data_IF_559208262061
#
_entry.id   IF_559208262061
#
_cell.length_a   1.000
_cell.length_b   1.000
_cell.length_c   1.000
_cell.angle_alpha   90.00
_cell.angle_beta   90.00
_cell.angle_gamma   90.00
#
_symmetry.space_group_name_H-M   'P 1'
#
loop_
_entity.id
_entity.type
_entity.pdbx_description
1 polymer ?
#
# COMPACT_ATOMS: atom_id res chain seq x y z
N UNK A 1 20.46 -11.79 -9.56
CA UNK A 1 20.08 -12.68 -8.57
C UNK A 1 18.75 -12.14 -7.93
N UNK A 2 18.05 -12.80 -7.93
CA UNK A 2 16.12 -12.41 -6.84
C UNK A 2 17.24 -13.02 -5.37
N UNK A 3 17.17 -11.97 -4.60
CA UNK A 3 17.70 -12.62 -2.99
C UNK A 3 16.40 -12.83 -2.81
N UNK A 4 16.50 -14.26 -2.62
CA UNK A 4 15.46 -14.70 -1.56
C UNK A 4 14.62 -13.80 -0.31
N UNK A 5 13.43 -13.32 -0.18
CA UNK A 5 12.62 -12.66 0.66
C UNK A 5 12.94 -13.86 1.94
N UNK A 6 13.62 -13.33 3.64
CA UNK A 6 14.02 -13.71 4.39
C UNK A 6 12.85 -13.41 5.67
N UNK A 7 12.98 -13.58 7.37
CA UNK A 7 12.24 -12.85 7.86
C UNK A 7 10.47 -12.90 7.78
N UNK A 8 10.51 -11.62 8.33
CA UNK A 8 8.86 -11.62 8.17
C UNK A 8 7.80 -10.57 7.37
N UNK A 9 9.00 -11.19 6.14
CA UNK A 9 8.01 -10.55 4.51
C UNK A 9 8.18 -11.81 3.77
N UNK A 10 9.09 -13.37 4.13
CA UNK A 10 8.94 -14.47 3.69
C UNK A 10 7.34 -15.12 4.00
N UNK A 11 7.12 -14.57 5.27
CA UNK A 11 6.01 -15.50 6.35
C UNK A 11 5.01 -14.36 5.94
N UNK A 12 4.80 -13.23 5.72
CA UNK A 12 4.11 -12.38 5.09
C UNK A 12 3.11 -12.85 4.02
N UNK A 13 4.54 -12.84 2.66
CA UNK A 13 4.02 -13.34 1.74
C UNK A 13 3.66 -14.72 1.75
N UNK A 14 4.16 -15.73 2.66
CA UNK A 14 3.47 -17.16 2.40
C UNK A 14 1.98 -17.34 3.30
N UNK A 15 1.65 -16.59 3.44
CA UNK A 15 0.23 -15.78 4.40
C UNK A 15 -0.78 -15.35 3.09
N UNK A 16 -0.37 -13.94 2.79
CA UNK A 16 -1.14 -13.78 1.94
C UNK A 16 -1.58 -14.57 0.58
N UNK A 17 -0.76 -15.52 0.37
CA UNK A 17 -0.72 -17.19 -0.91
C UNK A 17 -1.63 -17.46 -0.37
N UNK A 18 -1.80 -17.55 0.79
CA UNK A 18 -3.15 -18.59 1.25
C UNK A 18 -4.12 -18.05 1.40
N UNK A 19 -4.30 -17.06 2.20
CA UNK A 19 -5.67 -15.94 2.05
C UNK A 19 -6.06 -15.57 0.25
N UNK A 20 -5.16 -15.10 -0.64
CA UNK A 20 -5.77 -14.87 -2.04
C UNK A 20 -6.28 -16.01 -2.35
N UNK A 21 -6.01 -17.27 -2.60
CA UNK A 21 -5.82 -18.61 -3.20
C UNK A 21 -7.42 -18.54 -3.75
N UNK A 22 -8.16 -18.24 -2.73
CA UNK A 22 -10.11 -18.44 -3.61
C UNK A 22 -10.48 -17.27 -3.49
N UNK A 23 -10.13 -16.29 -3.24
CA UNK A 23 -10.51 -15.05 -3.07
C UNK A 23 -10.53 -13.99 -4.56
N UNK A 24 -11.31 -13.24 -4.73
CA UNK A 24 -11.25 -12.35 -6.17
C UNK A 24 -11.69 -10.99 -5.41
N UNK A 25 -12.54 -10.56 -4.28
CA UNK A 25 -13.09 -9.52 -3.73
C UNK A 25 -11.67 -8.39 -3.42
N UNK A 26 -11.80 -7.43 -4.43
CA UNK A 26 -10.75 -6.55 -3.59
C UNK A 26 -10.82 -6.31 -1.98
N UNK A 27 -11.46 -5.82 -2.00
CA UNK A 27 -11.93 -5.30 -0.44
C UNK A 27 -11.39 -6.20 0.42
N UNK A 28 -11.82 -7.27 0.66
CA UNK A 28 -11.54 -8.55 1.14
C UNK A 28 -10.41 -9.03 1.39
N UNK A 29 -9.93 -8.81 0.09
CA UNK A 29 -8.05 -9.18 0.12
C UNK A 29 -6.84 -8.19 0.51
N UNK A 30 -7.70 -7.03 0.21
CA UNK A 30 -7.07 -5.61 0.82
C UNK A 30 -7.17 -5.70 2.15
N UNK A 31 -8.01 -5.88 2.81
CA UNK A 31 -8.40 -5.64 4.73
C UNK A 31 -7.41 -7.03 5.09
N UNK A 32 -7.52 -8.06 4.48
CA UNK A 32 -6.64 -9.20 5.06
C UNK A 32 -5.04 -8.98 4.97
N UNK A 33 -5.21 -8.27 3.87
CA UNK A 33 -3.48 -7.66 3.46
C UNK A 33 -3.30 -7.15 4.53
N UNK A 34 -3.69 -5.75 4.66
CA UNK A 34 -3.34 -4.13 5.40
C UNK A 34 -3.61 -4.91 7.17
N UNK A 35 -3.94 -6.09 7.70
CA UNK A 35 -3.65 -7.07 8.51
C UNK A 35 -2.84 -7.81 8.94
N UNK A 36 -2.44 -8.36 7.61
CA UNK A 36 -1.28 -9.40 7.79
C UNK A 36 0.25 -8.56 7.82
N UNK A 37 0.30 -7.16 7.22
CA UNK A 37 1.36 -6.14 7.45
C UNK A 37 1.49 -5.24 8.83
N UNK A 38 -0.04 -5.08 9.20
CA UNK A 38 -0.22 -4.78 10.63
C UNK A 38 0.52 -5.47 11.70
N UNK A 39 0.80 -6.89 11.34
CA UNK A 39 0.48 -8.06 12.96
C UNK A 39 2.32 -8.30 12.61
N UNK A 40 2.75 -8.56 11.14
CA UNK A 40 3.92 -9.03 11.24
C UNK A 40 5.26 -8.20 10.93
N UNK A 41 4.80 -6.97 10.73
CA UNK A 41 5.86 -6.07 10.29
C UNK A 41 6.04 -5.12 11.61
N UNK A 42 6.84 -5.11 12.72
CA UNK A 42 7.11 -4.35 14.31
C UNK A 42 7.00 -2.67 13.79
N UNK A 43 6.92 -2.21 14.48
CA UNK A 43 7.20 -0.58 14.78
C UNK A 43 6.04 0.38 13.67
N UNK A 44 5.05 0.44 13.39
CA UNK A 44 4.03 0.73 12.45
C UNK A 44 3.06 1.71 13.47
N UNK A 45 2.70 2.74 12.57
CA UNK A 45 1.27 3.78 12.83
C UNK A 45 0.18 3.69 11.97
N UNK A 46 0.32 3.00 11.10
CA UNK A 46 -0.55 2.90 9.81
C UNK A 46 0.04 2.09 8.70
N UNK A 47 -1.41 1.30 8.04
CA UNK A 47 -1.05 0.52 7.25
C UNK A 47 -2.19 0.26 5.99
N UNK A 48 -2.08 0.35 4.91
CA UNK A 48 -3.22 0.03 4.20
C UNK A 48 -3.47 0.49 2.99
N UNK A 49 -4.09 1.00 2.15
CA UNK A 49 -4.49 0.75 0.86
C UNK A 49 -5.51 2.37 0.35
N UNK A 50 -5.06 3.42 -0.75
CA UNK A 50 -6.23 3.98 -1.08
C UNK A 50 -6.10 3.73 -2.48
N UNK A 51 -7.27 3.73 -3.11
CA UNK A 51 -7.73 3.15 -4.20
C UNK A 51 -8.20 4.67 -4.97
N UNK A 52 -7.92 4.41 -6.59
CA UNK A 52 -8.03 5.63 -8.00
C UNK A 52 -9.55 4.80 -7.77
N UNK A 53 -10.35 6.25 -7.02
CA UNK A 53 -11.52 6.49 -7.92
C UNK A 53 -12.19 7.86 -8.01
N UNK A 54 -12.98 7.97 -9.14
CA UNK A 54 -13.29 9.41 -9.76
C UNK A 54 -12.38 10.25 -9.67
N UNK A 55 -11.36 9.78 -10.25
CA UNK A 55 -9.86 10.46 -10.74
C UNK A 55 -9.09 11.13 -9.36
N UNK A 56 -9.29 10.36 -8.27
CA UNK A 56 -7.96 10.39 -7.23
C UNK A 56 -7.89 9.41 -6.11
N UNK A 57 -7.11 9.21 -5.24
CA UNK A 57 -6.61 8.09 -4.43
C UNK A 57 -8.38 8.46 -3.06
N UNK A 58 -8.91 7.60 -2.93
CA UNK A 58 -9.74 6.93 -1.51
C UNK A 58 -9.31 6.10 -1.13
N UNK A 59 -9.26 6.00 0.55
CA UNK A 59 -8.93 5.59 1.76
C UNK A 59 -9.67 4.11 0.90
N UNK A 60 -8.76 2.98 1.17
CA UNK A 60 -9.66 1.86 1.47
C UNK A 60 -9.54 1.03 2.69
N UNK A 61 -9.23 -0.20 3.08
CA UNK A 61 -9.25 -0.81 4.06
C UNK A 61 -7.34 -0.48 4.84
N UNK A 62 -7.76 -0.58 6.04
CA UNK A 62 -6.30 0.31 6.46
C UNK A 62 -5.98 -0.43 8.05
N UNK A 63 -5.14 -0.24 9.01
CA UNK A 63 -4.89 -0.31 10.41
C UNK A 63 -4.27 0.17 10.64
N UNK A 64 -4.64 1.39 11.80
CA UNK A 64 -4.16 2.17 12.49
C UNK A 64 -4.96 3.07 12.93
N UNK A 65 -4.77 4.54 13.02
CA UNK A 65 -5.22 5.86 13.65
C UNK A 65 -6.43 5.86 11.85
N UNK A 66 -7.82 7.02 12.18
CA UNK A 66 -8.72 7.86 11.53
C UNK A 66 -7.44 8.28 10.28
N UNK A 67 -7.71 8.58 8.74
CA UNK A 67 -6.89 8.66 8.10
C UNK A 67 -7.60 9.82 6.83
N UNK A 68 -6.81 10.01 6.25
CA UNK A 68 -7.18 11.60 5.60
C UNK A 68 -8.06 10.65 3.94
N UNK A 69 -9.31 10.86 4.02
CA UNK A 69 -10.03 10.13 3.25
C UNK A 69 -9.99 10.40 1.45
N UNK A 70 -9.35 11.24 1.26
CA UNK A 70 -9.02 11.73 -0.40
C UNK A 70 -7.65 12.27 -0.72
N UNK A 71 -6.92 11.79 -1.42
CA UNK A 71 -5.48 12.27 -1.90
C UNK A 71 -6.27 12.61 -3.62
N UNK A 72 -5.24 14.15 -3.21
CA UNK A 72 -5.50 14.67 -5.31
C UNK A 72 -4.27 13.88 -5.46
N UNK A 73 -4.04 13.76 -6.88
CA UNK A 73 -3.18 13.26 -7.73
C UNK A 73 -2.29 14.20 -7.80
N UNK A 74 -1.05 13.08 -7.84
CA UNK A 74 0.60 14.25 -7.60
C UNK A 74 0.74 14.59 -6.49
N UNK A 75 0.01 14.84 -4.81
CA UNK A 75 -0.11 15.22 -3.81
C UNK A 75 0.32 14.35 -2.81
N UNK A 76 1.28 15.10 -1.64
CA UNK A 76 1.64 14.15 -1.26
C UNK A 76 2.40 12.96 -1.38
N UNK A 77 3.05 12.13 -0.28
CA UNK A 77 3.98 10.79 -0.85
C UNK A 77 2.82 9.43 -1.48
N UNK A 78 1.60 9.47 -1.04
CA UNK A 78 0.60 9.11 -2.02
C UNK A 78 0.31 9.00 -3.33
N UNK A 79 0.08 10.52 -3.43
CA UNK A 79 -0.07 11.06 -4.94
C UNK A 79 1.36 11.18 -5.84
N UNK A 80 2.74 11.26 -4.98
CA UNK A 80 3.95 10.95 -5.49
C UNK A 80 4.34 9.80 -6.18
N UNK A 81 3.87 8.62 -5.40
CA UNK A 81 3.63 7.64 -5.87
C UNK A 81 3.05 6.93 -6.85
N UNK A 82 1.43 7.68 -7.02
CA UNK A 82 0.98 6.99 -8.02
C UNK A 82 1.58 7.87 -9.31
N UNK A 83 1.61 9.24 -9.49
CA UNK A 83 2.23 9.55 -9.90
C UNK A 83 3.70 9.31 -10.86
N UNK A 84 4.46 8.82 -10.44
CA UNK A 84 5.87 8.34 -10.37
C UNK A 84 5.67 6.35 -10.87
N UNK A 85 4.58 6.16 -10.93
CA UNK A 85 4.08 4.52 -10.58
C UNK A 85 5.18 3.74 -10.14
N UNK A 86 6.07 4.56 -8.93
CA UNK A 86 7.23 3.50 -8.35
C UNK A 86 6.54 3.82 -7.05
N UNK A 87 7.91 2.72 -6.09
CA UNK A 87 7.75 2.82 -4.64
C UNK A 87 8.60 4.14 -4.21
N UNK A 88 8.18 4.53 -3.64
CA UNK A 88 8.16 5.98 -3.23
C UNK A 88 8.91 5.51 -1.23
N UNK A 89 10.21 5.97 -0.54
CA UNK A 89 10.58 6.09 0.47
C UNK A 89 10.82 7.04 0.92
N UNK A 90 10.44 7.38 2.27
CA UNK A 90 10.44 8.75 2.86
C UNK A 90 11.03 8.51 4.02
N UNK A 91 12.56 8.83 4.38
CA UNK A 91 13.01 9.07 5.92
C UNK A 91 12.34 9.44 7.16
N UNK A 92 12.08 11.02 6.34
CA UNK A 92 11.58 11.78 7.35
C UNK A 92 10.54 12.73 6.52
N UNK A 93 9.32 12.45 7.01
CA UNK A 93 8.30 13.10 6.05
C UNK A 93 8.02 14.35 6.57
N UNK A 94 8.73 15.37 7.54
CA UNK A 94 8.60 16.36 7.70
C UNK A 94 9.73 17.12 6.56
N UNK A 95 10.41 16.39 6.12
CA UNK A 95 11.75 16.92 5.20
C UNK A 95 10.98 16.86 3.83
N UNK A 96 9.81 16.10 3.56
CA UNK A 96 8.75 15.99 2.10
C UNK A 96 8.31 17.25 1.56
N UNK A 97 9.13 17.50 0.74
CA UNK A 97 7.73 18.89 0.27
C UNK A 97 6.25 18.53 -0.71
N UNK A 98 5.68 19.09 0.45
CA UNK A 98 4.34 19.27 0.48
C UNK A 98 3.55 17.60 0.78
N UNK A 99 4.14 17.40 1.80
CA UNK A 99 3.48 16.17 2.56
C UNK A 99 2.27 16.79 3.09
N UNK A 100 1.54 16.01 2.97
CA UNK A 100 0.13 15.83 4.08
C UNK A 100 -0.19 15.24 4.96
N UNK A 101 -0.06 15.39 5.84
CA UNK A 101 -0.35 14.74 7.55
C UNK A 101 -1.81 14.18 7.60
N UNK A 102 -2.02 13.09 7.99
CA UNK A 102 -2.81 12.64 7.90
C UNK A 102 -2.89 11.91 9.29
N UNK A 103 -1.50 11.86 9.67
CA UNK A 103 -1.47 11.63 11.35
C UNK A 103 -0.05 11.98 11.85
N UNK A 104 -0.13 12.62 12.24
CA UNK A 104 0.96 13.18 13.70
C UNK A 104 1.65 12.32 13.96
N UNK A 105 1.82 11.27 13.79
CA UNK A 105 2.69 9.95 14.80
C UNK A 105 3.65 9.69 13.76
N UNK A 106 3.64 10.11 12.72
CA UNK A 106 3.96 9.44 11.22
C UNK A 106 5.10 10.33 11.31
N UNK A 107 6.61 9.68 10.97
CA UNK A 107 7.72 10.29 10.77
C UNK A 107 8.45 9.42 9.66
N UNK A 108 8.24 8.07 9.24
CA UNK A 108 8.71 8.02 7.56
C UNK A 108 7.58 7.59 7.51
N UNK A 109 7.79 6.86 6.16
CA UNK A 109 6.66 6.45 4.95
C UNK A 109 7.30 5.81 4.31
N UNK A 110 6.28 4.83 3.77
CA UNK A 110 6.41 4.07 2.70
C UNK A 110 5.56 3.39 1.55
N UNK A 111 5.80 3.95 0.56
CA UNK A 111 4.43 4.10 -0.49
C UNK A 111 4.86 3.15 -1.85
N UNK A 112 3.50 2.22 -1.81
CA UNK A 112 3.95 1.06 -2.88
C UNK A 112 2.92 1.11 -4.20
N UNK A 113 2.57 1.40 -5.21
CA UNK A 113 1.85 1.42 -6.66
C UNK A 113 1.19 0.21 -6.37
N UNK A 114 -0.02 -0.13 -6.55
CA UNK A 114 -0.50 -1.17 -7.19
C UNK A 114 -0.82 -1.26 -8.99
N UNK A 115 -0.93 -2.07 -9.61
CA UNK A 115 -1.03 -1.92 -11.15
C UNK A 115 -0.99 -3.58 -11.22
N UNK A 116 -2.38 -3.32 -11.81
CA UNK A 116 -3.18 -4.76 -12.40
C UNK A 116 -3.73 -4.09 -13.81
N UNK A 117 -3.35 -5.29 -14.56
CA UNK A 117 -3.04 -4.92 -16.14
C UNK A 117 -2.92 -4.27 -16.74
N UNK A 118 -1.24 -3.62 -16.15
CA UNK A 118 -0.68 -2.51 -16.39
C UNK A 118 -1.49 -0.97 -16.50
N UNK A 119 -2.66 -0.89 -15.52
CA UNK A 119 -3.11 0.30 -15.01
C UNK A 119 -2.91 0.26 -13.10
N UNK A 120 -2.95 1.48 -13.19
CA UNK A 120 -2.80 2.16 -11.13
C UNK A 120 -3.92 1.59 -10.96
N UNK A 121 -4.42 0.51 -10.21
CA UNK A 121 -5.40 0.50 -9.10
C UNK A 121 -5.48 1.30 -7.63
N UNK A 122 -4.41 1.75 -7.57
CA UNK A 122 -4.25 2.40 -6.00
C UNK A 122 -2.61 2.40 -5.60
N UNK A 123 -2.56 2.63 -4.35
CA UNK A 123 -1.25 2.42 -3.65
C UNK A 123 -1.41 1.97 -2.23
N UNK A 124 -0.12 1.23 -2.01
CA UNK A 124 -0.07 0.82 -0.23
C UNK A 124 0.92 1.99 0.06
N UNK A 125 0.11 1.96 1.41
CA UNK A 125 0.75 2.83 2.06
C UNK A 125 0.91 2.48 3.74
N UNK A 126 2.16 2.29 3.81
CA UNK A 126 2.73 1.79 5.20
C UNK A 126 3.78 3.07 6.02
N UNK A 127 3.07 3.52 7.24
CA UNK A 127 3.85 4.78 8.10
C UNK A 127 4.28 4.40 9.43
N UNK A 128 5.67 4.84 10.24
CA UNK A 128 6.51 4.61 11.21
C UNK A 128 6.20 5.90 11.87
N UNK A 129 6.43 5.81 13.35
CA UNK A 129 6.76 6.80 14.04
C UNK A 129 8.12 7.23 14.65
N UNK A 130 8.86 5.98 13.72
CA UNK A 130 10.01 6.05 13.68
C UNK A 130 10.57 6.96 12.52
N UNK A 131 11.88 7.43 12.57
CA UNK A 131 12.93 8.21 11.46
C UNK A 131 13.27 6.61 10.78
N UNK A 132 13.35 6.77 9.31
CA UNK A 132 14.42 5.80 8.46
C UNK A 132 13.67 4.31 8.59
N UNK A 133 12.54 4.23 9.15
CA UNK A 133 12.20 2.98 9.18
C UNK A 133 12.27 1.96 8.16
N UNK A 134 12.34 2.20 6.75
CA UNK A 134 12.38 1.43 5.85
C UNK A 134 13.24 1.74 4.77
N UNK A 135 13.90 0.86 4.24
CA UNK A 135 14.53 0.20 3.96
C UNK A 135 14.07 -0.24 2.54
N UNK A 136 15.50 -0.64 1.24
CA UNK A 136 15.15 -1.63 0.93
C UNK A 136 14.84 -3.39 0.70
N UNK A 137 14.99 -3.36 1.71
CA UNK A 137 14.26 -5.05 1.61
C UNK A 137 12.46 -4.92 1.97
N UNK A 138 12.06 -3.70 2.55
CA UNK A 138 10.62 -3.27 3.14
C UNK A 138 10.40 -3.04 1.47
N UNK A 139 11.03 -2.15 1.10
CA UNK A 139 10.29 -2.00 -0.60
C UNK A 139 10.22 -3.23 -1.41
N UNK A 140 11.22 -4.57 -1.45
CA UNK A 140 11.04 -5.50 -1.81
C UNK A 140 9.92 -6.46 -1.67
N UNK A 141 9.47 -6.60 0.10
CA UNK A 141 8.54 -7.13 0.50
C UNK A 141 7.41 -6.68 -0.01
N UNK A 142 6.93 -5.38 0.02
CA UNK A 142 5.58 -4.60 0.25
C UNK A 142 5.61 -4.56 -1.05
N UNK A 143 6.55 -4.87 -2.45
CA UNK A 143 6.28 -4.30 -4.09
C UNK A 143 5.79 -6.19 -4.14
N UNK A 144 6.55 -7.52 -3.41
CA UNK A 144 6.19 -8.50 -4.00
C UNK A 144 4.97 -8.61 -3.42
N UNK A 145 4.03 -8.03 -2.15
CA UNK A 145 2.73 -8.48 -1.99
C UNK A 145 1.73 -7.37 -2.47
N UNK A 146 2.12 -6.52 -2.88
CA UNK A 146 1.18 -5.25 -3.81
C UNK A 146 1.12 -5.97 -5.23
N UNK A 147 2.50 -6.91 -5.72
CA UNK A 147 1.95 -7.89 -7.35
C UNK A 147 1.08 -8.67 -6.68
N UNK A 148 1.42 -9.27 -5.46
CA UNK A 148 0.54 -10.84 -5.69
C UNK A 148 -0.88 -10.86 -5.38
N UNK A 149 -1.48 -8.99 -4.43
CA UNK A 149 -2.64 -8.56 -4.19
C UNK A 149 -2.93 -8.29 -5.26
N UNK A 150 -2.59 -7.58 -6.48
CA UNK A 150 -3.02 -7.34 -7.78
C UNK A 150 -3.38 -7.77 -8.71
N UNK A 151 -2.54 -8.96 -8.70
CA UNK A 151 -2.84 -10.41 -9.69
C UNK A 151 -4.22 -10.99 -9.20
N UNK A 152 -4.04 -10.93 -7.75
CA UNK A 152 -5.27 -12.24 -6.96
C UNK A 152 -6.96 -11.22 -7.16
N UNK A 153 -7.05 -9.97 -7.27
CA UNK A 153 -8.57 -9.42 -7.24
C UNK A 153 -8.72 -9.31 -9.08
N UNK A 154 -10.30 -9.16 -8.44
CA UNK A 154 -11.15 -9.09 -9.51
C UNK A 154 -11.39 -7.36 -9.21
N UNK A 155 -10.88 -6.82 -10.19
CA UNK A 155 -10.57 -5.05 -9.50
C UNK A 155 -12.54 -4.19 -10.72
N UNK A 156 -12.42 -5.48 -11.06
CA UNK A 156 -14.16 -4.49 -11.66
C UNK A 156 -15.28 -4.58 -10.50
N UNK A 157 -14.63 -5.65 -9.32
CA UNK A 157 -15.79 -5.78 -7.85
C UNK A 157 -15.77 -4.52 -7.80
N UNK A 158 -14.69 -3.64 -7.26
CA UNK A 158 -14.32 -2.58 -6.61
C UNK A 158 -14.65 -1.60 -6.70
N UNK A 159 -15.02 -1.02 -8.11
CA UNK A 159 -15.53 0.62 -8.75
C UNK A 159 -13.57 0.95 -8.98
N UNK A 160 -13.18 0.94 -9.52
CA UNK A 160 -11.50 1.12 -9.46
C UNK A 160 -11.59 1.59 -11.08
N UNK A 161 -11.27 3.09 -11.22
CA UNK A 161 -11.13 4.04 -12.19
C UNK A 161 -10.73 3.04 -12.97
N UNK A 162 -11.36 2.87 -14.30
CA UNK A 162 -10.46 2.00 -15.59
C UNK A 162 -10.99 0.58 -15.70
N UNK A 163 -11.58 -0.19 -14.48
CA UNK A 163 -12.39 -1.36 -14.62
C UNK A 163 -13.65 -0.98 -14.73
N UNK A 164 -14.01 -1.44 -15.32
CA UNK A 164 -15.89 -1.39 -15.99
C UNK A 164 -16.25 -2.49 -14.93
N UNK A 165 -17.45 -1.64 -14.67
CA UNK A 165 -18.50 -3.03 -13.75
C UNK A 165 -19.13 -3.74 -14.29
N UNK A 166 -18.83 -4.88 -14.34
CA UNK A 166 -19.42 -6.10 -15.29
C UNK A 166 -20.54 -6.50 -15.10
#
# INVERSE_FOLDING_TARGET
MNQELTGPYAELLHLAAGVFEDERDPWANSANAAALVWELLPGLNWAGFYFMRGGQLIVGPFQGRIACVRIPLGEGVCGTAEKRRDTVIVPDVHQFPGHIVCDAASNSEIVVPLVAAGRLVGVLDVDSPSLGRFGPDDARGLEALATRLAAACDWRLAGIDGFGSG
#
